data_IF_214856609158
#
_entry.id   IF_214856609158
#
_cell.length_a   1.000
_cell.length_b   1.000
_cell.length_c   1.000
_cell.angle_alpha   90.00
_cell.angle_beta   90.00
_cell.angle_gamma   90.00
#
_symmetry.space_group_name_H-M   'P 1'
#
loop_
_entity.id
_entity.type
_entity.pdbx_description
1 polymer ?
#
# COMPACT_ATOMS: atom_id res chain seq x y z
N UNK A 1 -9.77 7.65 -7.85
CA UNK A 1 -11.12 8.73 -7.16
C UNK A 1 -10.70 9.42 -6.34
N UNK A 2 -11.52 10.24 -5.62
CA UNK A 2 -11.11 11.27 -4.62
C UNK A 2 -10.09 10.30 -3.32
N UNK A 3 -10.34 9.42 -3.08
CA UNK A 3 -8.97 8.83 -2.34
C UNK A 3 -7.22 8.55 -2.96
N UNK A 4 -7.66 8.18 -4.26
CA UNK A 4 -6.27 7.93 -5.13
C UNK A 4 -5.62 9.48 -5.09
N UNK A 5 -6.63 11.21 -4.99
CA UNK A 5 -6.19 12.40 -4.88
C UNK A 5 -5.44 12.56 -3.66
N UNK A 6 -5.90 11.91 -2.67
CA UNK A 6 -5.63 12.13 -1.39
C UNK A 6 -4.01 11.51 -1.14
N UNK A 7 -4.39 10.59 -1.75
CA UNK A 7 -3.19 9.40 -1.22
C UNK A 7 -1.56 9.42 -2.48
N UNK A 8 -1.88 10.06 -3.71
CA UNK A 8 -1.26 10.54 -4.37
C UNK A 8 0.49 10.83 -3.92
N UNK A 9 1.38 10.60 -4.15
CA UNK A 9 2.67 10.92 -3.79
C UNK A 9 2.82 10.73 -1.75
N UNK A 10 2.11 9.87 -1.56
CA UNK A 10 2.31 9.20 -0.42
C UNK A 10 3.02 7.40 -0.23
N UNK A 11 3.97 7.95 0.82
CA UNK A 11 4.91 6.49 0.77
C UNK A 11 3.96 5.72 1.49
N UNK A 12 3.90 4.46 1.01
CA UNK A 12 3.59 3.26 1.55
C UNK A 12 4.48 1.88 2.07
N UNK A 13 4.09 0.95 2.44
CA UNK A 13 4.91 -0.05 2.81
C UNK A 13 4.06 -1.31 2.74
N UNK A 14 4.71 -2.16 1.55
CA UNK A 14 4.27 -3.60 0.87
C UNK A 14 3.90 -4.31 2.05
N UNK A 15 2.40 -4.54 3.17
CA UNK A 15 2.43 -5.48 4.10
C UNK A 15 1.90 -7.18 3.42
N UNK A 16 1.09 -6.90 2.09
CA UNK A 16 0.97 -8.25 1.36
C UNK A 16 1.24 -7.64 0.14
N UNK A 17 1.07 -9.48 -0.52
CA UNK A 17 0.35 -9.34 -2.50
C UNK A 17 -0.13 -10.50 -2.20
N UNK A 18 -1.32 -9.84 -2.88
CA UNK A 18 -2.48 -10.23 -2.79
C UNK A 18 -3.25 -11.14 -4.38
N UNK A 19 -3.83 -12.36 -4.26
CA UNK A 19 -4.40 -12.21 -6.23
C UNK A 19 -6.15 -12.03 -5.26
N UNK A 20 -6.63 -11.74 -6.40
CA UNK A 20 -7.88 -11.93 -6.19
C UNK A 20 -8.99 -12.94 -6.93
N UNK A 21 -9.80 -12.77 -7.50
CA UNK A 21 -10.92 -14.21 -7.70
C UNK A 21 -10.57 -13.84 -9.77
N UNK A 22 -10.39 -13.16 -10.38
CA UNK A 22 -9.98 -12.80 -11.57
C UNK A 22 -8.34 -13.23 -11.87
N UNK A 23 -7.83 -13.20 -10.60
CA UNK A 23 -5.87 -13.68 -10.68
C UNK A 23 -5.09 -12.79 -10.77
N UNK A 24 -5.88 -11.45 -10.34
CA UNK A 24 -5.10 -10.15 -10.56
C UNK A 24 -4.31 -10.09 -9.32
N UNK A 25 -3.24 -9.32 -9.44
CA UNK A 25 -2.78 -9.07 -8.46
C UNK A 25 -2.27 -7.70 -7.85
N UNK A 26 -2.69 -7.53 -6.02
CA UNK A 26 -2.80 -6.55 -5.72
C UNK A 26 -1.95 -6.43 -4.77
N UNK A 27 -1.38 -4.86 -4.78
CA UNK A 27 -0.56 -5.03 -3.08
C UNK A 27 -1.46 -4.08 -1.71
N UNK A 28 -1.24 -5.29 -0.89
CA UNK A 28 -1.94 -4.23 0.48
C UNK A 28 -0.78 -3.27 0.95
N UNK A 29 -1.42 -2.26 0.93
CA UNK A 29 -0.28 -0.95 1.35
C UNK A 29 -1.16 -0.16 2.49
N UNK A 30 -0.11 -0.07 3.43
CA UNK A 30 -0.49 0.44 4.96
C UNK A 30 1.06 1.94 4.57
N UNK A 31 -0.08 3.13 4.86
CA UNK A 31 1.40 4.24 4.93
C UNK A 31 1.81 4.34 5.65
N UNK A 32 3.23 4.71 5.29
CA UNK A 32 4.45 5.34 6.73
C UNK A 32 3.63 5.90 7.75
N UNK A 33 3.11 7.36 7.28
CA UNK A 33 2.17 8.21 8.27
C UNK A 33 1.34 8.12 8.46
N UNK A 34 0.45 6.92 8.52
CA UNK A 34 -0.60 6.58 9.31
C UNK A 34 -0.91 6.61 10.44
N UNK A 35 -1.62 6.94 11.13
CA UNK A 35 -1.70 7.10 12.71
C UNK A 35 -2.06 5.64 13.43
N UNK A 36 -3.02 4.79 12.51
CA UNK A 36 -3.56 3.63 12.56
C UNK A 36 -2.36 2.72 11.95
N UNK A 37 -1.36 3.00 11.14
CA UNK A 37 -0.30 1.50 10.87
C UNK A 37 -0.54 0.68 11.34
N UNK A 38 -0.79 0.36 12.42
CA UNK A 38 -0.27 -0.63 13.65
C UNK A 38 -1.83 -1.77 13.06
N UNK A 39 -2.93 -1.03 13.05
CA UNK A 39 -4.25 -2.07 12.94
C UNK A 39 -3.92 -2.24 11.17
N UNK A 40 -3.51 -1.31 10.26
CA UNK A 40 -3.20 -1.83 8.90
C UNK A 40 -2.27 -3.38 8.91
N UNK A 41 -1.35 -3.03 9.96
CA UNK A 41 -0.58 -4.22 9.70
C UNK A 41 -1.23 -5.58 10.60
N UNK A 42 -1.92 -5.13 11.38
CA UNK A 42 -2.72 -6.67 11.87
C UNK A 42 -3.93 -6.64 11.25
N UNK A 43 -4.04 -6.05 10.00
CA UNK A 43 -4.98 -6.66 8.75
C UNK A 43 -6.14 -6.21 9.32
N UNK A 44 -6.43 -5.54 10.48
CA UNK A 44 -7.92 -4.51 10.84
C UNK A 44 -8.34 -4.01 9.92
N UNK A 45 -9.63 -3.75 9.56
CA UNK A 45 -10.24 -2.92 8.33
C UNK A 45 -10.05 -1.75 8.58
N UNK A 46 -9.73 -0.81 7.09
CA UNK A 46 -9.87 0.49 7.30
C UNK A 46 -8.53 1.41 7.23
N UNK A 47 -7.17 0.52 7.52
CA UNK A 47 -5.94 0.68 7.40
C UNK A 47 -5.28 0.33 6.51
N UNK A 48 -5.80 -0.94 5.38
CA UNK A 48 -5.46 -1.37 4.22
C UNK A 48 -5.83 -0.91 2.52
N UNK A 49 -4.79 -0.26 1.91
CA UNK A 49 -5.38 -0.05 0.53
C UNK A 49 -4.75 -0.82 -0.64
N UNK A 50 -5.90 -1.11 -1.47
CA UNK A 50 -5.10 -2.07 -2.45
C UNK A 50 -5.00 -1.41 -3.37
N UNK A 51 -3.50 -1.44 -4.20
CA UNK A 51 -3.23 -0.88 -5.46
C UNK A 51 -2.77 -2.04 -6.39
N UNK A 52 -2.76 -2.01 -7.97
CA UNK A 52 -2.18 -2.26 -8.63
C UNK A 52 -0.94 -2.49 -8.77
N UNK A 53 -0.06 -3.05 -9.93
CA UNK A 53 1.89 -2.81 -9.52
C UNK A 53 1.88 -1.42 -11.14
N UNK A 54 0.77 -1.30 -11.51
CA UNK A 54 0.76 0.24 -12.28
C UNK A 54 0.45 1.20 -11.73
N UNK A 55 -0.14 1.42 -10.46
CA UNK A 55 -0.39 2.67 -10.05
C UNK A 55 0.45 2.99 -8.40
N UNK A 56 1.52 2.37 -8.26
CA UNK A 56 2.54 2.82 -7.66
C UNK A 56 3.67 2.73 -8.28
N UNK A 57 5.04 3.76 -7.58
CA UNK A 57 6.20 3.72 -8.19
C UNK A 57 6.82 3.17 -6.81
N UNK A 58 8.21 1.98 -6.99
CA UNK A 58 8.93 1.49 -5.96
C UNK A 58 10.05 2.60 -5.46
N UNK A 59 10.00 2.84 -4.50
CA UNK A 59 10.59 4.17 -3.60
C UNK A 59 12.16 3.68 -3.68
N UNK A 60 12.79 4.74 -4.08
CA UNK A 60 14.26 3.95 -4.32
C UNK A 60 15.00 3.90 -3.13
N UNK A 61 15.62 2.61 -2.65
CA UNK A 61 16.55 2.30 -1.70
C UNK A 61 17.66 2.96 -1.99
N UNK A 62 18.46 3.73 -1.49
CA UNK A 62 19.50 3.90 -1.16
C UNK A 62 20.47 2.68 -0.40
N UNK A 63 20.70 1.83 -1.02
CA UNK A 63 21.76 0.74 -0.34
C UNK A 63 22.74 1.37 0.38
N UNK A 64 22.36 1.28 1.73
CA UNK A 64 23.81 1.33 2.61
C UNK A 64 24.54 0.58 2.60
N UNK A 65 26.01 1.09 2.00
CA UNK A 65 26.74 -0.22 2.04
C UNK A 65 27.37 -0.73 2.97
#
# INVERSE_FOLDING_TARGET
DAFDMILSGKIAIIEAIEEDVQNEVHLALVLEDDPGRELGMARQPGHRFFYGLDEVEPVAMTKSE
#
